data_IF_330611063342
#
_entry.id   IF_330611063342
#
_cell.length_a   1.000
_cell.length_b   1.000
_cell.length_c   1.000
_cell.angle_alpha   90.00
_cell.angle_beta   90.00
_cell.angle_gamma   90.00
#
_symmetry.space_group_name_H-M   'P 1'
#
loop_
_entity.id
_entity.type
_entity.pdbx_description
1 polymer ?
#
# COMPACT_ATOMS: atom_id res chain seq x y z
N UNK A 1 -9.94 -13.97 14.04
CA UNK A 1 -9.83 -12.67 13.49
C UNK A 1 -8.36 -11.56 13.74
N UNK A 2 -7.74 -11.14 12.66
CA UNK A 2 -6.46 -10.17 12.32
C UNK A 2 -7.15 -9.08 12.43
N UNK A 3 -6.41 -7.95 13.19
CA UNK A 3 -7.07 -6.74 13.04
C UNK A 3 -5.55 -5.84 12.70
N UNK A 4 -5.81 -5.11 11.77
CA UNK A 4 -4.46 -4.04 11.94
C UNK A 4 -5.19 -2.90 11.50
N UNK A 5 -4.43 -1.89 12.66
CA UNK A 5 -4.55 -0.57 12.48
C UNK A 5 -3.91 0.46 11.94
N UNK A 6 -4.16 1.49 10.74
CA UNK A 6 -3.18 2.26 10.33
C UNK A 6 -3.88 3.64 10.40
N UNK A 7 -3.00 4.74 10.61
CA UNK A 7 -3.39 5.84 10.88
C UNK A 7 -4.95 6.34 11.53
N UNK A 8 -5.14 5.48 12.33
CA UNK A 8 -6.18 5.32 13.57
C UNK A 8 -7.53 4.34 12.79
N UNK A 9 -6.91 4.11 11.63
CA UNK A 9 -8.21 2.74 10.86
C UNK A 9 -8.15 1.73 10.99
N UNK A 10 -8.91 0.95 11.62
CA UNK A 10 -8.75 -0.61 11.80
C UNK A 10 -9.48 -0.98 10.67
N UNK A 11 -8.56 -2.22 9.95
CA UNK A 11 -8.99 -3.16 9.17
C UNK A 11 -8.93 -4.52 9.78
N UNK A 12 -10.11 -5.40 9.66
CA UNK A 12 -10.66 -6.65 10.34
C UNK A 12 -10.27 -7.58 8.76
N UNK A 13 -9.43 -8.77 9.63
CA UNK A 13 -9.22 -10.09 8.53
C UNK A 13 -9.60 -11.12 9.00
N UNK A 14 -10.29 -12.45 8.31
CA UNK A 14 -11.19 -13.34 9.01
C UNK A 14 -9.92 -14.72 9.14
N UNK A 15 -8.70 -14.66 8.33
CA UNK A 15 -7.79 -15.55 8.70
C UNK A 15 -6.11 -14.45 7.72
N UNK A 16 -5.62 -15.41 7.74
CA UNK A 16 -4.11 -15.04 7.22
C UNK A 16 -3.94 -15.08 5.83
N UNK A 17 -4.68 -15.93 5.44
CA UNK A 17 -5.20 -15.76 3.41
C UNK A 17 -5.83 -14.55 3.19
N UNK A 18 -7.18 -14.15 3.86
CA UNK A 18 -7.65 -12.50 3.69
C UNK A 18 -6.45 -11.57 3.91
N UNK A 19 -5.58 -11.59 5.12
CA UNK A 19 -4.67 -10.82 5.11
C UNK A 19 -3.66 -10.73 3.95
N UNK A 20 -2.96 -11.68 3.30
CA UNK A 20 -2.27 -12.11 2.47
C UNK A 20 -2.83 -10.76 1.09
N UNK A 21 -4.00 -11.43 0.57
CA UNK A 21 -5.03 -10.76 -0.67
C UNK A 21 -4.88 -9.75 -0.31
N UNK A 22 -5.02 -8.74 0.70
CA UNK A 22 -5.20 -7.45 1.22
C UNK A 22 -3.66 -6.79 0.82
N UNK A 23 -2.58 -7.97 1.37
CA UNK A 23 -1.20 -7.17 1.36
C UNK A 23 -1.12 -6.64 -0.42
N UNK A 24 -1.39 -8.08 -0.99
CA UNK A 24 -1.23 -8.22 -2.83
C UNK A 24 -1.99 -6.93 -3.60
N UNK A 25 -3.30 -6.67 -2.88
CA UNK A 25 -4.45 -5.20 -3.50
C UNK A 25 -3.50 -4.22 -3.12
N UNK A 26 -2.93 -3.55 -1.97
CA UNK A 26 -2.26 -2.43 -1.73
C UNK A 26 -1.07 -2.92 -1.88
N UNK A 27 -0.32 -3.46 -3.11
CA UNK A 27 0.90 -3.84 -3.40
C UNK A 27 0.02 -3.60 -5.00
N UNK A 28 -0.74 -4.00 -5.86
CA UNK A 28 -1.43 -3.34 -7.03
C UNK A 28 -1.82 -2.01 -6.97
N UNK A 29 -2.32 -1.60 -6.06
CA UNK A 29 -2.83 -0.12 -5.95
C UNK A 29 -1.29 0.69 -5.72
N UNK A 30 -0.30 0.28 -5.18
CA UNK A 30 0.46 1.75 -5.18
C UNK A 30 1.09 1.39 -7.04
N UNK A 31 1.76 0.21 -7.56
CA UNK A 31 1.64 0.16 -8.91
C UNK A 31 1.10 0.82 -9.84
N UNK A 32 -0.39 0.99 -9.51
CA UNK A 32 -1.36 1.70 -10.27
C UNK A 32 -0.66 3.25 -10.18
N UNK A 33 -0.74 4.03 -9.06
CA UNK A 33 -0.15 5.17 -8.73
C UNK A 33 1.32 5.58 -9.37
N UNK A 34 2.10 4.80 -9.50
CA UNK A 34 3.54 4.66 -9.82
C UNK A 34 3.22 4.69 -11.73
N UNK A 35 2.25 4.20 -11.91
CA UNK A 35 2.41 4.24 -13.64
C UNK A 35 1.43 5.50 -13.50
N UNK A 36 0.28 6.20 -13.00
CA UNK A 36 -0.04 7.12 -13.10
C UNK A 36 0.87 8.72 -13.07
N UNK A 37 1.65 8.54 -11.86
CA UNK A 37 2.47 9.54 -11.33
C UNK A 37 3.25 9.59 -13.02
N UNK A 38 4.05 8.51 -13.11
CA UNK A 38 5.12 8.54 -14.08
C UNK A 38 3.91 8.89 -15.63
N UNK A 39 3.02 8.55 -15.74
CA UNK A 39 2.39 8.95 -17.02
C UNK A 39 2.23 10.89 -17.13
N UNK A 40 1.69 11.02 -15.31
CA UNK A 40 1.37 12.50 -15.10
C UNK A 40 3.20 13.41 -15.36
N UNK A 41 3.94 12.26 -15.54
CA UNK A 41 5.17 13.79 -15.20
C UNK A 41 6.27 13.02 -16.35
N UNK A 42 5.42 12.49 -17.55
CA UNK A 42 6.56 12.27 -18.84
C UNK A 42 7.55 13.44 -19.40
N UNK A 43 8.58 13.32 -19.66
CA UNK A 43 9.35 14.21 -19.78
C UNK A 43 8.88 15.27 -21.61
N UNK A 44 7.99 15.12 -22.20
CA UNK A 44 7.42 15.16 -23.62
C UNK A 44 6.35 15.94 -23.38
N UNK A 45 6.18 16.11 -22.07
CA UNK A 45 4.47 16.82 -22.03
C UNK A 45 5.47 17.79 -21.94
N UNK A 46 4.25 18.77 -22.58
CA UNK A 46 4.52 20.47 -22.94
C UNK A 46 4.08 20.84 -21.01
N UNK A 47 4.62 22.36 -21.21
CA UNK A 47 4.48 23.06 -20.25
C UNK A 47 3.43 23.41 -19.50
N UNK A 48 1.85 23.57 -20.20
CA UNK A 48 0.49 23.65 -20.24
C UNK A 48 -0.14 22.42 -19.61
N UNK A 49 0.48 20.73 -20.31
CA UNK A 49 0.32 19.52 -19.91
C UNK A 49 0.67 19.72 -18.14
N UNK A 50 2.23 20.08 -18.19
CA UNK A 50 2.81 19.41 -17.17
C UNK A 50 2.18 20.18 -16.05
N UNK A 51 1.31 21.89 -16.25
CA UNK A 51 0.90 22.27 -15.01
C UNK A 51 -0.87 21.90 -14.61
N UNK A 52 -1.03 21.46 -16.17
CA UNK A 52 -2.24 20.50 -15.65
C UNK A 52 -2.30 19.78 -14.72
N UNK A 53 -0.82 19.10 -14.52
CA UNK A 53 -0.83 17.40 -14.07
C UNK A 53 -0.46 17.29 -13.04
N UNK A 54 0.28 18.71 -12.36
CA UNK A 54 0.98 19.20 -11.16
C UNK A 54 0.29 18.65 -9.90
N UNK A 55 -1.12 19.02 -9.92
CA UNK A 55 -2.06 18.78 -8.57
C UNK A 55 -1.62 17.27 -8.47
N UNK A 56 -2.07 16.49 -9.77
CA UNK A 56 -2.26 14.63 -9.89
C UNK A 56 -0.84 14.14 -9.32
N UNK A 57 0.22 14.76 -10.01
CA UNK A 57 1.72 14.00 -9.44
C UNK A 57 1.98 14.73 -7.98
N UNK A 58 1.51 15.64 -7.48
CA UNK A 58 1.64 15.84 -5.82
C UNK A 58 0.97 14.48 -5.04
N UNK A 59 -0.75 14.45 -5.67
CA UNK A 59 -1.27 13.70 -4.65
C UNK A 59 -1.09 12.18 -5.28
N UNK A 60 -0.37 11.92 -6.58
CA UNK A 60 0.17 10.51 -6.55
C UNK A 60 1.60 10.34 -5.37
N UNK A 61 2.13 11.06 -5.32
CA UNK A 61 3.95 11.15 -4.25
C UNK A 61 3.29 11.01 -2.99
N UNK A 62 2.51 11.84 -2.57
CA UNK A 62 1.62 11.73 -1.35
C UNK A 62 1.21 10.61 -0.81
N UNK A 63 0.79 9.94 -2.10
CA UNK A 63 -0.44 8.97 -1.63
C UNK A 63 0.42 7.28 -1.85
N UNK A 64 1.66 7.73 -2.55
CA UNK A 64 2.58 6.63 -2.99
C UNK A 64 3.11 6.37 -1.64
N UNK A 65 3.70 7.44 -0.66
CA UNK A 65 4.50 7.70 0.78
C UNK A 65 3.37 6.87 2.04
N UNK A 66 2.20 7.42 1.88
CA UNK A 66 1.32 6.88 2.97
C UNK A 66 0.99 5.07 2.30
N UNK A 67 0.95 5.12 1.60
CA UNK A 67 0.37 3.28 0.84
C UNK A 67 1.95 2.50 1.37
N UNK A 68 2.98 2.93 0.70
CA UNK A 68 4.24 2.28 1.00
C UNK A 68 4.75 2.14 2.48
N UNK A 69 4.15 3.21 3.52
CA UNK A 69 4.13 2.82 4.72
C UNK A 69 3.53 1.91 5.50
N UNK A 70 2.15 1.85 5.03
CA UNK A 70 0.75 0.94 5.15
C UNK A 70 1.41 -0.57 5.02
N UNK A 71 2.20 -0.67 3.61
CA UNK A 71 2.89 -1.65 2.83
C UNK A 71 3.63 -2.11 4.18
N UNK A 72 4.72 -1.48 4.44
CA UNK A 72 5.96 -1.74 5.21
C UNK A 72 5.11 -2.68 6.57
N UNK A 73 4.21 -1.35 7.23
CA UNK A 73 3.45 -1.51 8.77
C UNK A 73 3.19 -3.11 8.97
N UNK A 74 2.25 -3.24 7.62
CA UNK A 74 1.60 -4.49 7.10
C UNK A 74 2.66 -5.86 7.07
N UNK A 75 3.59 -6.14 6.10
CA UNK A 75 4.28 -6.82 6.19
C UNK A 75 4.77 -7.44 8.06
N UNK A 76 5.22 -6.26 8.86
CA UNK A 76 5.59 -6.42 10.04
C UNK A 76 4.13 -7.22 10.94
N UNK A 77 3.16 -6.61 10.93
CA UNK A 77 2.54 -7.31 11.23
C UNK A 77 1.96 -8.55 10.87
N UNK A 78 1.58 -8.97 9.53
CA UNK A 78 1.71 -10.27 9.24
C UNK A 78 2.79 -11.68 9.38
N UNK A 79 4.09 -10.93 9.40
CA UNK A 79 5.19 -11.56 9.91
C UNK A 79 4.53 -12.30 11.25
N UNK A 80 4.69 -11.41 11.86
CA UNK A 80 3.98 -11.56 13.42
C UNK A 80 3.11 -12.49 13.83
N UNK A 81 2.33 -12.89 12.98
CA UNK A 81 0.91 -13.02 13.22
C UNK A 81 1.33 -14.35 12.87
N UNK A 82 1.94 -15.12 11.45
CA UNK A 82 2.67 -15.92 10.84
C UNK A 82 3.60 -16.49 12.19
N UNK A 83 4.26 -15.92 12.35
CA UNK A 83 5.33 -16.36 13.61
C UNK A 83 4.89 -17.06 14.82
N UNK A 84 3.50 -16.21 15.09
CA UNK A 84 2.73 -16.48 16.30
C UNK A 84 2.04 -17.87 15.86
N UNK A 85 1.50 -17.80 14.96
CA UNK A 85 0.48 -19.16 14.80
C UNK A 85 1.82 -20.31 14.17
N UNK A 86 3.13 -20.13 13.88
CA UNK A 86 3.84 -21.34 14.02
C UNK A 86 4.85 -21.71 15.44
N UNK A 87 4.56 -20.64 16.59
CA UNK A 87 4.47 -21.13 17.90
C UNK A 87 3.71 -21.78 18.39
N UNK A 88 2.42 -21.62 18.33
CA UNK A 88 1.32 -22.05 18.59
C UNK A 88 1.18 -23.85 18.21
N UNK A 89 2.03 -23.88 17.03
CA UNK A 89 1.64 -25.42 16.19
C UNK A 89 3.33 -25.87 16.55
N UNK A 90 4.02 -25.49 17.25
CA UNK A 90 5.24 -26.36 17.45
C UNK A 90 5.05 -26.76 19.16
N UNK A 91 5.40 -28.10 19.16
CA UNK A 91 4.99 -28.68 20.35
C UNK A 91 6.11 -28.28 21.26
#
# INVERSE_FOLDING_TARGET
>A
MLSFTFDNKESDFADLGEARDWLEKLKEEIEFIMLMQEHCSRPTLTQKERAANEDTVNNCAATLATLQRKKSEFKIFLKNAEDALTAVRSP
#
